data_IF_152592584580
#
_entry.id   IF_152592584580
#
_cell.length_a   1.000
_cell.length_b   1.000
_cell.length_c   1.000
_cell.angle_alpha   90.00
_cell.angle_beta   90.00
_cell.angle_gamma   90.00
#
_symmetry.space_group_name_H-M   'P 1'
#
loop_
_entity.id
_entity.type
_entity.pdbx_description
1 polymer ?
#
# COMPACT_ATOMS: atom_id res chain seq x y z
N UNK A 1 -48.04 -11.23 -66.29
CA UNK A 1 -50.05 -11.08 -66.00
C UNK A 1 -50.52 -10.36 -65.08
N UNK A 2 -50.76 -8.96 -65.12
CA UNK A 2 -51.72 -8.48 -64.50
C UNK A 2 -51.97 -8.67 -63.05
N UNK A 3 -51.60 -7.27 -62.42
CA UNK A 3 -52.87 -6.30 -62.09
C UNK A 3 -53.21 -5.94 -60.93
N UNK A 4 -53.56 -5.14 -60.44
CA UNK A 4 -53.85 -3.97 -59.71
C UNK A 4 -53.55 -3.38 -58.72
N UNK A 5 -53.15 -2.32 -58.64
CA UNK A 5 -53.55 -1.20 -57.64
C UNK A 5 -54.91 -1.31 -56.59
N UNK A 6 -54.67 -0.75 -55.34
CA UNK A 6 -55.27 0.74 -55.03
C UNK A 6 -54.77 1.41 -54.36
N UNK A 7 -55.13 3.15 -53.80
CA UNK A 7 -54.66 3.79 -53.46
C UNK A 7 -55.76 3.96 -52.40
N UNK A 8 -55.58 4.70 -51.05
CA UNK A 8 -56.79 5.83 -50.74
C UNK A 8 -55.95 6.35 -49.48
N UNK A 9 -55.86 7.78 -49.82
CA UNK A 9 -55.70 8.83 -48.98
C UNK A 9 -56.69 9.45 -47.85
N UNK A 10 -56.08 9.80 -46.52
CA UNK A 10 -56.77 10.46 -45.86
C UNK A 10 -56.31 10.75 -44.42
N UNK A 11 -55.00 12.22 -44.53
CA UNK A 11 -55.70 13.64 -43.74
C UNK A 11 -56.13 13.32 -42.46
N UNK A 12 -55.27 14.21 -41.39
CA UNK A 12 -55.53 15.08 -40.19
C UNK A 12 -55.62 14.89 -39.49
N UNK A 13 -54.98 15.01 -38.02
CA UNK A 13 -55.26 16.14 -37.67
C UNK A 13 -53.64 16.19 -36.63
N UNK A 14 -53.74 17.87 -36.75
CA UNK A 14 -52.43 18.02 -35.50
C UNK A 14 -52.50 18.25 -34.50
N UNK A 15 -52.10 17.70 -33.27
CA UNK A 15 -51.91 18.58 -31.80
C UNK A 15 -50.53 18.83 -31.42
N UNK A 16 -50.25 19.84 -31.34
CA UNK A 16 -48.89 19.86 -31.11
C UNK A 16 -48.85 19.88 -29.39
N UNK A 17 -48.26 19.17 -28.67
CA UNK A 17 -47.96 18.75 -27.48
C UNK A 17 -46.34 18.84 -27.65
N UNK A 18 -45.75 20.17 -26.78
CA UNK A 18 -44.23 20.55 -26.67
C UNK A 18 -43.96 19.25 -25.32
N UNK A 19 -43.56 18.30 -25.28
CA UNK A 19 -43.39 17.70 -24.17
C UNK A 19 -41.81 18.04 -23.94
N UNK A 20 -41.34 18.87 -23.11
CA UNK A 20 -39.95 19.36 -22.37
C UNK A 20 -39.49 18.02 -22.40
N UNK A 21 -38.67 17.41 -22.59
CA UNK A 21 -38.05 16.86 -21.86
C UNK A 21 -36.60 17.44 -21.44
N UNK A 22 -37.13 17.84 -20.18
CA UNK A 22 -36.15 18.07 -19.04
C UNK A 22 -35.04 16.76 -19.03
N UNK A 23 -33.71 17.17 -20.19
CA UNK A 23 -33.12 15.49 -19.30
C UNK A 23 -31.80 16.31 -18.05
N UNK A 24 -32.47 15.68 -16.95
CA UNK A 24 -31.80 15.70 -16.10
C UNK A 24 -30.43 14.63 -16.30
N UNK A 25 -29.52 15.52 -16.67
CA UNK A 25 -28.33 14.74 -16.52
C UNK A 25 -27.57 14.49 -15.09
N UNK A 26 -28.84 13.45 -14.67
CA UNK A 26 -27.60 12.80 -13.57
C UNK A 26 -26.44 12.16 -13.77
N UNK A 27 -25.89 12.91 -13.66
CA UNK A 27 -24.24 12.08 -13.64
C UNK A 27 -24.18 11.79 -12.39
N UNK A 28 -24.66 10.34 -11.88
CA UNK A 28 -24.31 9.86 -11.01
C UNK A 28 -22.79 9.70 -11.25
N UNK A 29 -22.41 10.56 -10.26
CA UNK A 29 -20.83 10.68 -9.61
C UNK A 29 -20.94 9.66 -8.91
N UNK A 30 -20.58 8.44 -8.43
CA UNK A 30 -20.51 6.98 -8.09
C UNK A 30 -19.55 8.04 -6.38
N UNK A 31 -20.17 8.24 -5.62
CA UNK A 31 -19.06 8.97 -4.69
C UNK A 31 -18.34 7.32 -4.33
N UNK A 32 -17.24 7.37 -4.53
CA UNK A 32 -15.87 6.68 -4.07
C UNK A 32 -15.54 6.89 -2.88
N UNK A 33 -16.51 5.86 -2.15
CA UNK A 33 -16.22 6.42 -0.69
C UNK A 33 -14.71 5.45 -0.36
N UNK A 34 -13.75 6.35 -1.23
CA UNK A 34 -12.42 5.40 -1.15
C UNK A 34 -11.71 6.33 0.71
N UNK A 35 -11.02 5.87 1.34
CA UNK A 35 -10.53 5.95 2.66
C UNK A 35 -10.13 7.37 2.68
N UNK A 36 -10.40 7.77 3.88
CA UNK A 36 -9.75 9.06 4.17
C UNK A 36 -8.50 9.17 4.43
N UNK A 37 -7.30 10.03 3.72
CA UNK A 37 -6.23 10.35 3.62
C UNK A 37 -5.72 11.38 4.32
N UNK A 38 -5.24 11.30 5.38
CA UNK A 38 -4.85 12.48 6.60
C UNK A 38 -3.27 12.82 6.24
N UNK A 39 -2.95 13.72 5.42
CA UNK A 39 -1.37 14.69 5.65
C UNK A 39 -1.41 16.18 6.19
N UNK A 40 -2.47 16.06 6.74
CA UNK A 40 -2.61 17.92 7.14
C UNK A 40 -1.60 18.05 8.64
N UNK A 41 -0.94 17.01 9.33
CA UNK A 41 0.05 16.57 10.70
C UNK A 41 0.86 17.20 10.20
N UNK A 42 1.36 16.63 8.68
CA UNK A 42 2.75 17.01 7.90
C UNK A 42 3.10 18.38 8.09
N UNK A 43 2.10 19.52 8.05
CA UNK A 43 2.41 20.82 7.72
C UNK A 43 2.13 21.27 9.32
N UNK A 44 1.42 21.37 9.69
CA UNK A 44 1.62 21.01 11.49
C UNK A 44 2.89 20.57 12.53
N UNK A 45 3.39 19.77 11.78
CA UNK A 45 4.99 19.40 12.30
C UNK A 45 6.07 20.46 11.69
N UNK A 46 6.17 20.76 10.37
CA UNK A 46 6.82 21.73 9.87
C UNK A 46 6.66 23.17 10.29
N UNK A 47 5.23 23.19 10.48
CA UNK A 47 5.21 24.67 11.25
C UNK A 47 6.20 24.77 12.84
N UNK A 48 6.18 23.82 13.83
CA UNK A 48 6.69 23.54 15.03
C UNK A 48 7.90 23.78 14.37
N UNK A 49 8.68 22.89 13.61
CA UNK A 49 10.06 22.38 13.15
C UNK A 49 11.17 23.67 12.86
N UNK A 50 9.95 25.05 12.05
CA UNK A 50 10.72 26.21 11.47
C UNK A 50 10.68 27.31 12.40
N UNK A 51 10.14 27.47 13.38
CA UNK A 51 9.34 27.85 14.48
C UNK A 51 10.66 27.76 15.42
N UNK A 52 11.43 26.57 15.36
CA UNK A 52 12.07 26.53 16.84
C UNK A 52 13.77 25.74 15.90
N UNK A 53 13.71 26.60 14.73
CA UNK A 53 15.38 26.70 13.51
C UNK A 53 15.32 25.06 13.41
N UNK A 54 14.57 24.07 13.70
CA UNK A 54 15.07 22.84 13.26
C UNK A 54 15.08 22.04 14.39
N UNK A 55 15.00 22.38 15.57
CA UNK A 55 15.80 21.86 17.07
C UNK A 55 14.56 22.09 18.12
N UNK A 56 12.84 21.53 17.63
CA UNK A 56 12.20 21.74 18.57
C UNK A 56 12.63 20.68 20.22
N UNK A 57 11.70 21.17 21.10
CA UNK A 57 11.97 20.34 22.14
C UNK A 57 10.70 19.52 22.11
N UNK A 58 11.04 18.04 23.51
CA UNK A 58 9.62 17.20 23.76
C UNK A 58 8.53 18.42 24.18
N UNK A 59 8.39 19.25 24.91
CA UNK A 59 7.57 19.66 25.23
C UNK A 59 6.63 20.47 23.96
N UNK A 60 7.93 21.03 23.23
CA UNK A 60 7.16 21.82 21.79
C UNK A 60 6.69 20.60 21.25
N UNK A 61 7.36 19.30 20.42
CA UNK A 61 6.58 18.60 20.08
C UNK A 61 5.11 17.85 20.77
N UNK A 62 5.30 17.93 22.16
CA UNK A 62 4.34 16.95 22.94
C UNK A 62 2.89 18.06 22.64
N UNK A 63 2.84 19.30 22.97
CA UNK A 63 2.09 20.43 23.12
C UNK A 63 1.74 20.95 21.56
N UNK A 64 2.94 20.71 20.83
CA UNK A 64 2.00 22.33 19.41
C UNK A 64 2.47 21.25 18.30
N UNK A 65 2.27 19.55 18.58
CA UNK A 65 2.18 18.38 17.20
C UNK A 65 1.72 17.53 18.10
N UNK A 66 1.87 16.54 18.89
CA UNK A 66 1.14 15.68 19.23
C UNK A 66 -0.44 15.76 19.36
N UNK A 67 -0.40 16.66 20.75
CA UNK A 67 -1.59 16.99 20.96
C UNK A 67 -2.48 17.91 20.43
N UNK A 68 -1.74 19.01 19.85
CA UNK A 68 -2.49 19.49 18.66
C UNK A 68 -3.01 19.00 17.64
N UNK A 69 -2.59 17.81 17.15
CA UNK A 69 -2.49 17.18 15.57
C UNK A 69 -4.02 15.92 15.72
N UNK A 70 -4.43 15.86 14.77
CA UNK A 70 -5.61 14.93 14.34
C UNK A 70 -5.89 13.65 15.22
N UNK A 71 -7.05 13.17 15.00
CA UNK A 71 -7.23 11.39 15.85
C UNK A 71 -6.22 10.94 14.58
N UNK A 72 -5.76 11.17 13.23
CA UNK A 72 -5.30 10.36 12.85
C UNK A 72 -3.91 10.22 12.87
N UNK A 73 -3.66 11.63 13.72
CA UNK A 73 -1.82 12.06 14.25
C UNK A 73 -1.60 10.76 15.29
N UNK A 74 -3.21 10.88 16.40
CA UNK A 74 -2.69 10.62 17.54
C UNK A 74 -2.94 8.58 17.55
N UNK A 75 -3.69 8.11 16.70
CA UNK A 75 -3.70 6.74 15.81
C UNK A 75 -2.02 6.48 15.59
N UNK A 76 -1.53 6.95 15.11
CA UNK A 76 -0.44 7.15 13.98
C UNK A 76 0.79 6.64 15.52
N UNK A 77 0.87 7.80 16.36
CA UNK A 77 2.04 8.04 17.68
C UNK A 77 1.38 6.55 18.31
N UNK A 78 0.55 6.17 18.52
CA UNK A 78 -0.02 5.00 19.45
C UNK A 78 0.87 3.60 18.68
N UNK A 79 -0.04 3.39 17.44
CA UNK A 79 0.26 2.31 16.68
C UNK A 79 2.43 2.31 16.24
N UNK A 80 2.98 3.42 16.29
CA UNK A 80 4.36 3.81 15.99
C UNK A 80 5.06 3.83 17.20
N UNK A 81 4.36 4.13 18.41
CA UNK A 81 5.39 3.86 19.20
C UNK A 81 6.12 5.68 19.29
N UNK A 82 5.50 6.34 18.70
CA UNK A 82 6.27 7.50 18.38
C UNK A 82 5.53 8.51 20.01
N UNK A 83 6.65 8.79 20.88
CA UNK A 83 6.55 10.23 21.80
C UNK A 83 7.87 11.27 21.44
N UNK A 84 6.82 12.45 21.94
CA UNK A 84 7.35 13.92 21.98
C UNK A 84 9.21 13.23 22.32
N UNK A 85 9.00 12.80 23.56
CA UNK A 85 10.44 12.75 23.56
C UNK A 85 11.45 11.84 22.83
N UNK A 86 11.11 10.70 22.11
CA UNK A 86 11.77 9.99 21.12
C UNK A 86 12.02 10.30 20.05
N UNK A 87 10.55 11.61 19.17
CA UNK A 87 11.18 12.54 18.38
C UNK A 87 11.98 13.54 18.66
N UNK A 88 12.21 14.15 19.53
CA UNK A 88 12.95 14.92 19.84
C UNK A 88 14.40 14.66 19.52
N UNK A 89 14.71 12.89 19.93
CA UNK A 89 15.94 12.19 20.01
C UNK A 89 16.45 11.93 18.80
N UNK A 90 15.28 11.97 18.19
CA UNK A 90 15.70 10.68 16.82
C UNK A 90 15.77 12.24 15.65
N UNK A 91 15.18 13.31 16.19
CA UNK A 91 15.38 14.47 15.16
C UNK A 91 17.12 15.18 15.51
N UNK A 92 17.10 14.92 17.14
CA UNK A 92 18.77 15.02 17.08
C UNK A 92 19.78 14.56 16.60
N UNK A 93 19.46 13.03 16.56
CA UNK A 93 20.58 12.35 16.26
C UNK A 93 20.47 11.92 14.49
N UNK A 94 19.43 12.56 14.02
CA UNK A 94 19.19 12.49 12.43
C UNK A 94 18.23 13.44 11.95
N UNK A 95 19.18 14.42 11.80
CA UNK A 95 18.18 15.86 11.51
C UNK A 95 18.23 16.08 9.89
N UNK A 96 18.82 15.35 9.00
CA UNK A 96 18.86 15.76 7.88
C UNK A 96 17.52 14.44 7.30
N UNK A 97 17.20 13.40 8.22
CA UNK A 97 15.53 12.58 7.30
C UNK A 97 14.66 13.50 7.65
N UNK A 98 14.65 14.83 8.65
CA UNK A 98 13.41 15.81 8.81
C UNK A 98 13.96 16.81 7.82
N UNK A 99 14.68 17.26 7.16
CA UNK A 99 15.02 18.05 6.36
C UNK A 99 14.69 17.66 4.95
N UNK A 100 14.91 16.56 4.55
CA UNK A 100 14.87 15.70 3.06
C UNK A 100 13.26 15.50 3.23
N UNK A 101 12.69 15.25 4.36
CA UNK A 101 11.66 14.76 4.31
C UNK A 101 10.21 15.84 3.66
N UNK A 102 11.18 17.12 3.63
CA UNK A 102 10.02 18.24 3.42
C UNK A 102 9.93 17.99 1.79
N UNK A 103 10.69 17.41 1.02
CA UNK A 103 10.45 17.23 -0.87
C UNK A 103 9.55 16.77 -0.85
N UNK A 104 8.86 15.43 0.43
CA UNK A 104 7.89 15.00 0.10
C UNK A 104 6.54 15.41 0.65
N UNK A 105 6.11 17.22 0.92
CA UNK A 105 5.29 17.67 0.90
C UNK A 105 4.63 17.99 -0.65
N UNK A 106 5.74 18.18 -1.37
CA UNK A 106 5.25 18.54 -2.44
C UNK A 106 4.27 17.45 -3.49
N UNK A 107 4.80 16.36 -3.23
CA UNK A 107 4.33 15.19 -3.90
C UNK A 107 3.04 14.59 -3.29
N UNK A 108 2.54 14.74 -1.87
CA UNK A 108 1.13 14.25 -1.25
C UNK A 108 -0.24 14.47 -2.23
N UNK A 109 -0.59 15.57 -2.88
CA UNK A 109 -1.49 15.69 -3.15
C UNK A 109 -1.79 15.13 -4.99
N UNK A 110 -0.52 14.80 -5.57
CA UNK A 110 -0.81 13.86 -6.15
C UNK A 110 -0.63 12.38 -6.01
N UNK A 111 -0.05 11.97 -4.54
CA UNK A 111 0.16 10.74 -4.21
C UNK A 111 -1.55 10.66 -3.55
N UNK A 112 -2.34 11.44 -3.27
CA UNK A 112 -3.65 11.13 -2.49
C UNK A 112 -4.49 11.23 -3.82
N UNK A 113 -4.70 11.73 -5.03
CA UNK A 113 -4.87 10.89 -6.06
C UNK A 113 -4.68 9.46 -6.98
N UNK A 114 -3.15 9.44 -6.52
CA UNK A 114 -3.03 8.31 -7.43
C UNK A 114 -3.19 6.90 -6.37
N UNK A 115 -3.58 7.43 -4.53
CA UNK A 115 -4.16 6.34 -3.90
C UNK A 115 -5.32 6.02 -4.42
N UNK A 116 -6.06 6.68 -4.65
CA UNK A 116 -7.55 6.52 -5.23
C UNK A 116 -7.87 5.69 -6.53
N UNK A 117 -6.96 5.58 -7.43
CA UNK A 117 -6.86 4.37 -8.18
C UNK A 117 -6.71 3.37 -7.99
N UNK A 118 -5.26 3.59 -6.87
CA UNK A 118 -5.04 1.95 -6.69
C UNK A 118 -5.75 1.29 -5.88
N UNK A 119 -6.78 2.01 -4.86
CA UNK A 119 -7.99 1.32 -3.39
C UNK A 119 -8.82 0.97 -4.45
N UNK A 120 -9.57 1.63 -5.69
CA UNK A 120 -10.64 1.47 -6.51
C UNK A 120 -9.55 -0.28 -7.33
N UNK A 121 -8.63 0.07 -7.86
CA UNK A 121 -8.00 -1.12 -8.67
C UNK A 121 -7.87 -2.28 -7.72
N UNK A 122 -7.58 -2.37 -6.16
CA UNK A 122 -7.86 -2.82 -5.45
C UNK A 122 -9.13 -3.57 -4.90
N UNK A 123 -10.41 -2.52 -4.75
CA UNK A 123 -12.18 -3.28 -4.67
C UNK A 123 -12.36 -3.71 -5.98
N UNK A 124 -11.76 -3.61 -7.08
CA UNK A 124 -12.07 -4.76 -8.52
C UNK A 124 -11.57 -5.82 -7.91
N UNK A 125 -10.28 -5.81 -7.76
CA UNK A 125 -10.01 -7.31 -7.70
C UNK A 125 -9.47 -8.20 -6.63
N UNK A 126 -10.26 -7.63 -5.43
CA UNK A 126 -10.84 -8.47 -4.37
C UNK A 126 -11.81 -7.26 -3.35
N UNK A 127 -13.35 -7.41 -4.13
CA UNK A 127 -14.37 -6.93 -3.25
C UNK A 127 -15.06 -6.65 -1.99
N UNK A 128 -14.27 -7.95 -1.29
CA UNK A 128 -14.30 -8.19 -0.08
C UNK A 128 -13.24 -7.01 0.49
N UNK A 129 -12.56 -6.33 0.07
CA UNK A 129 -11.51 -5.31 0.64
C UNK A 129 -12.47 -4.04 1.74
N UNK A 130 -11.16 -4.34 2.67
CA UNK A 130 -11.62 -3.15 3.97
C UNK A 130 -10.94 -1.77 3.73
N UNK A 131 -11.35 -0.54 3.80
CA UNK A 131 -11.03 0.82 3.23
C UNK A 131 -10.51 1.92 4.76
N UNK A 132 -10.47 1.28 5.75
CA UNK A 132 -9.90 2.14 7.03
C UNK A 132 -8.96 3.23 6.26
N UNK A 133 -8.56 4.13 7.21
CA UNK A 133 -8.06 5.86 6.91
C UNK A 133 -6.11 5.54 6.84
N UNK A 134 -5.94 5.97 6.35
CA UNK A 134 -4.32 6.08 5.68
C UNK A 134 -3.64 7.52 6.46
N UNK A 135 -2.77 7.60 7.22
CA UNK A 135 -2.12 8.78 7.63
C UNK A 135 -0.91 9.17 7.33
N UNK A 136 -0.18 9.84 6.73
CA UNK A 136 0.83 10.25 6.84
C UNK A 136 1.83 11.35 7.53
N UNK A 137 2.45 10.99 8.23
CA UNK A 137 2.61 11.97 9.10
C UNK A 137 4.06 12.24 9.58
N UNK A 138 4.91 12.83 10.25
CA UNK A 138 6.10 12.95 10.68
C UNK A 138 6.37 12.33 12.40
N UNK A 139 7.23 11.19 12.11
CA UNK A 139 7.32 10.41 13.38
C UNK A 139 8.69 10.37 13.68
N UNK A 140 9.49 9.13 14.36
CA UNK A 140 10.54 9.14 15.32
C UNK A 140 11.82 8.15 14.43
N UNK A 141 11.71 8.72 12.76
CA UNK A 141 12.42 7.86 11.93
C UNK A 141 12.67 6.50 11.62
N UNK A 142 11.34 5.94 12.20
CA UNK A 142 11.00 4.07 12.22
C UNK A 142 10.13 3.81 12.97
N UNK A 143 9.13 2.85 12.76
CA UNK A 143 9.08 2.40 11.36
C UNK A 143 9.08 3.10 10.26
N UNK A 144 8.84 2.67 9.10
CA UNK A 144 8.78 3.36 7.65
C UNK A 144 7.40 3.65 7.36
N UNK A 145 6.75 2.63 7.52
CA UNK A 145 5.26 2.11 7.34
C UNK A 145 4.50 1.19 8.36
N UNK A 146 3.14 0.79 8.44
CA UNK A 146 3.01 -0.33 8.99
C UNK A 146 1.27 0.03 8.77
N UNK A 147 0.96 -1.15 7.65
CA UNK A 147 -0.62 -1.90 7.37
C UNK A 147 -0.74 -2.54 8.81
N UNK A 148 -2.34 -2.37 9.01
CA UNK A 148 -2.90 -3.00 9.96
C UNK A 148 -4.29 -3.05 9.86
N UNK A 149 -5.38 -3.91 10.06
CA UNK A 149 -6.83 -3.79 9.89
C UNK A 149 -7.55 -3.22 11.31
N UNK A 150 -6.26 -2.95 12.30
CA UNK A 150 -7.37 -2.12 13.53
C UNK A 150 -7.10 -0.32 13.18
N UNK A 151 -5.53 -0.37 12.57
CA UNK A 151 -5.12 1.19 13.21
C UNK A 151 -4.88 1.50 11.38
N UNK A 152 -5.49 0.76 10.26
CA UNK A 152 -5.35 1.44 8.95
C UNK A 152 -3.90 1.24 8.49
N UNK A 153 -3.46 2.37 7.60
CA UNK A 153 -2.09 2.44 7.34
C UNK A 153 -1.64 3.51 8.06
N UNK A 154 -0.39 3.44 8.43
CA UNK A 154 0.48 5.01 9.18
C UNK A 154 1.98 4.88 8.22
N UNK A 155 1.88 5.97 7.80
CA UNK A 155 3.28 6.43 6.82
C UNK A 155 4.17 7.14 7.94
N UNK A 156 5.79 7.19 8.12
CA UNK A 156 6.68 8.10 8.87
C UNK A 156 7.38 8.68 7.48
N UNK A 157 6.57 9.78 7.27
CA UNK A 157 7.26 10.39 5.76
C UNK A 157 8.48 10.17 5.98
N UNK A 158 9.26 11.31 7.28
CA UNK A 158 10.54 10.98 7.06
C UNK A 158 11.48 9.94 7.08
N UNK A 159 10.73 8.66 7.54
CA UNK A 159 11.49 7.84 7.28
C UNK A 159 11.42 7.20 5.64
N UNK A 160 10.34 7.20 5.53
CA UNK A 160 9.96 7.02 3.97
C UNK A 160 11.17 7.55 3.03
N UNK A 161 10.60 8.93 3.22
CA UNK A 161 11.61 9.98 2.27
C UNK A 161 13.60 9.62 2.23
N UNK A 162 13.79 9.10 3.43
CA UNK A 162 14.72 9.24 3.87
C UNK A 162 15.77 7.84 3.11
N UNK A 163 14.95 7.01 2.72
CA UNK A 163 15.32 5.34 2.38
C UNK A 163 16.11 5.74 0.80
N UNK A 164 16.96 5.17 0.46
CA UNK A 164 18.15 5.65 -0.92
C UNK A 164 17.52 4.43 -1.45
N UNK A 165 17.64 3.23 -1.51
CA UNK A 165 17.55 2.28 -2.26
C UNK A 165 15.43 1.60 -2.42
N UNK A 166 14.97 2.89 -2.21
CA UNK A 166 13.62 3.09 -2.69
C UNK A 166 13.25 3.44 -4.27
N UNK A 167 12.24 3.61 -4.82
CA UNK A 167 12.35 4.18 -6.01
C UNK A 167 12.39 5.64 -5.42
N UNK A 168 13.62 6.06 -6.94
CA UNK A 168 13.79 7.47 -6.93
C UNK A 168 12.55 8.71 -6.64
N UNK A 169 11.37 8.18 -7.34
CA UNK A 169 10.74 9.04 -7.65
C UNK A 169 9.87 8.99 -6.53
N UNK A 170 9.57 10.14 -5.53
CA UNK A 170 8.60 9.85 -4.37
C UNK A 170 7.59 9.81 -4.18
N UNK A 171 7.09 10.36 -5.22
CA UNK A 171 5.42 9.86 -5.96
C UNK A 171 5.23 8.23 -5.79
N UNK A 172 5.76 7.59 -6.62
CA UNK A 172 5.62 6.41 -7.14
C UNK A 172 6.51 5.60 -5.65
N UNK A 173 7.78 6.11 -4.73
CA UNK A 173 7.57 5.54 -3.96
C UNK A 173 6.39 5.47 -2.66
N UNK A 174 6.11 6.73 -2.40
CA UNK A 174 4.45 6.83 -1.56
C UNK A 174 3.49 5.50 -2.45
N UNK A 175 3.31 5.52 -3.45
CA UNK A 175 2.32 5.11 -3.88
C UNK A 175 2.52 3.58 -3.89
N UNK A 176 3.50 2.37 -4.10
CA UNK A 176 3.99 1.55 -3.83
C UNK A 176 4.04 1.28 -2.55
N UNK A 177 4.75 1.92 -1.73
CA UNK A 177 4.71 1.28 -0.30
C UNK A 177 2.84 1.18 0.26
N UNK A 178 2.34 2.29 -0.20
CA UNK A 178 1.25 2.42 1.05
C UNK A 178 0.34 1.35 0.15
N UNK A 179 -0.13 0.88 -0.90
CA UNK A 179 -0.45 -0.09 -1.70
C UNK A 179 0.05 -1.64 -1.19
N UNK A 180 1.55 -1.86 -0.77
CA UNK A 180 2.00 -3.21 -0.20
C UNK A 180 1.16 -3.18 1.43
N UNK A 181 1.26 -1.99 2.32
CA UNK A 181 0.42 -1.90 3.18
C UNK A 181 -0.64 -1.87 3.64
N UNK A 182 -1.42 -1.83 2.23
CA UNK A 182 -3.05 -1.73 2.34
C UNK A 182 -3.09 -3.20 1.84
N UNK A 183 -2.74 -4.44 1.53
CA UNK A 183 -2.27 -5.21 1.71
C UNK A 183 -2.85 -5.93 2.69
N UNK A 184 -2.03 -5.64 3.83
CA UNK A 184 -2.12 -6.22 5.21
C UNK A 184 -2.97 -5.85 5.91
N UNK A 185 -4.05 -4.88 5.48
CA UNK A 185 -5.00 -4.32 5.90
C UNK A 185 -6.37 -5.46 5.91
N UNK A 186 -5.98 -6.23 4.93
CA UNK A 186 -7.04 -7.29 4.18
C UNK A 186 -6.44 -8.28 4.61
N UNK A 187 -5.14 -9.06 5.03
CA UNK A 187 -4.65 -10.08 5.59
C UNK A 187 -5.41 -10.56 6.94
N UNK A 188 -5.49 -11.56 7.02
CA UNK A 188 -5.51 -12.25 8.40
C UNK A 188 -5.12 -11.81 9.74
N UNK A 189 -5.26 -11.10 10.55
CA UNK A 189 -5.11 -10.76 11.69
C UNK A 189 -3.68 -11.32 12.38
N UNK A 190 -4.33 -12.93 13.12
CA UNK A 190 -3.51 -13.91 13.31
C UNK A 190 -2.10 -13.99 12.68
N UNK A 191 -2.28 -13.68 11.21
CA UNK A 191 -0.54 -14.05 10.24
C UNK A 191 0.03 -12.92 10.21
N UNK A 192 -0.67 -11.84 10.54
CA UNK A 192 0.20 -10.40 9.95
C UNK A 192 0.81 -10.25 11.75
N UNK A 193 -0.10 -10.49 12.54
CA UNK A 193 0.28 -10.57 14.68
C UNK A 193 1.08 -11.23 14.95
N UNK A 194 1.40 -12.57 14.11
CA UNK A 194 2.13 -13.58 14.99
C UNK A 194 3.28 -13.17 15.39
N UNK A 195 3.39 -13.40 16.74
CA UNK A 195 4.95 -12.79 17.19
C UNK A 195 5.81 -13.87 16.87
N UNK A 196 6.17 -15.00 16.12
CA UNK A 196 6.72 -16.01 16.18
C UNK A 196 6.65 -16.75 15.04
N UNK A 197 6.28 -16.11 13.76
CA UNK A 197 6.45 -16.92 12.35
C UNK A 197 7.70 -17.61 11.94
N UNK A 198 7.21 -18.28 11.32
CA UNK A 198 8.30 -19.36 10.37
C UNK A 198 8.78 -18.33 8.97
N UNK A 199 9.81 -18.33 8.55
CA UNK A 199 11.21 -17.59 7.49
C UNK A 199 9.89 -17.69 6.43
N UNK A 200 9.27 -19.20 5.84
CA UNK A 200 7.96 -19.12 5.26
C UNK A 200 6.95 -18.52 5.59
N UNK A 201 6.34 -18.28 6.26
CA UNK A 201 5.24 -17.81 6.72
C UNK A 201 5.82 -16.00 6.85
N UNK A 202 6.01 -15.79 7.34
CA UNK A 202 6.84 -13.85 6.95
C UNK A 202 7.29 -13.91 5.68
N UNK A 203 7.37 -14.59 5.10
CA UNK A 203 8.00 -14.10 3.17
C UNK A 203 6.52 -14.50 2.58
N UNK A 204 5.78 -15.21 2.64
CA UNK A 204 4.98 -15.27 2.09
C UNK A 204 3.58 -14.26 2.64
N UNK A 205 3.69 -13.44 3.69
CA UNK A 205 2.99 -12.36 4.26
C UNK A 205 3.05 -11.29 3.59
N UNK A 206 4.44 -10.81 3.23
CA UNK A 206 5.12 -9.68 2.76
C UNK A 206 4.93 -9.97 1.31
N UNK A 207 5.59 -11.38 0.75
CA UNK A 207 5.23 -11.66 -0.50
C UNK A 207 4.03 -10.99 -1.14
N UNK A 208 2.82 -11.98 -0.60
CA UNK A 208 1.48 -11.27 -1.14
C UNK A 208 1.33 -9.87 -0.97
N UNK A 209 1.91 -9.32 -0.27
CA UNK A 209 2.07 -7.67 -0.32
C UNK A 209 2.38 -7.00 -0.88
N UNK A 210 3.32 -7.84 -1.61
CA UNK A 210 4.32 -6.61 -2.20
C UNK A 210 3.42 -7.00 -4.01
N UNK A 211 3.24 -8.14 -4.25
CA UNK A 211 2.75 -8.78 -5.10
C UNK A 211 1.21 -8.50 -5.94
N UNK A 212 0.14 -8.27 -4.44
CA UNK A 212 -0.90 -7.55 -4.85
C UNK A 212 -0.67 -6.35 -4.73
N UNK A 213 0.44 -5.80 -4.21
CA UNK A 213 0.72 -3.92 -4.09
C UNK A 213 1.49 -3.71 -5.46
N UNK A 214 1.92 -4.61 -6.33
CA UNK A 214 2.45 -4.51 -7.71
C UNK A 214 1.10 -4.71 -8.51
N UNK A 215 0.03 -5.84 -8.63
CA UNK A 215 -0.86 -5.43 -9.28
C UNK A 215 -2.01 -4.31 -9.26
N UNK A 216 -2.08 -3.68 -7.61
CA UNK A 216 -2.94 -2.67 -7.76
C UNK A 216 -2.31 -0.94 -7.76
N UNK A 217 -0.83 -0.97 -8.00
CA UNK A 217 0.02 0.30 -7.81
C UNK A 217 0.86 0.33 -9.28
N UNK A 218 1.01 -0.81 -9.62
CA UNK A 218 1.99 -1.19 -11.34
C UNK A 218 3.68 -0.69 -10.82
N UNK A 219 3.73 -1.11 -9.55
CA UNK A 219 5.29 -1.33 -9.30
C UNK A 219 5.34 -1.67 -7.67
N UNK A 220 6.64 -2.41 -7.56
CA UNK A 220 7.02 -2.85 -6.37
C UNK A 220 7.70 -1.88 -5.13
N UNK A 221 7.27 -2.19 -3.95
CA UNK A 221 7.64 -1.12 -2.72
C UNK A 221 8.71 -1.11 -2.35
N UNK A 222 9.62 -2.49 -2.97
CA UNK A 222 11.44 -2.12 -2.89
C UNK A 222 11.77 -2.85 -3.89
N UNK A 223 12.19 -2.03 -4.64
CA UNK A 223 12.96 -2.45 -6.30
C UNK A 223 14.16 -2.58 -6.07
N UNK A 224 14.88 -2.54 -4.97
CA UNK A 224 16.28 -3.07 -5.44
C UNK A 224 16.30 -4.30 -4.98
N UNK A 225 15.53 -4.95 -4.18
CA UNK A 225 15.34 -6.71 -4.08
C UNK A 225 15.66 -7.11 -5.03
N UNK A 226 15.19 -7.33 -6.15
CA UNK A 226 14.57 -7.74 -7.39
C UNK A 226 16.25 -7.51 -7.84
N UNK A 227 16.46 -6.40 -8.12
CA UNK A 227 17.96 -6.03 -9.08
C UNK A 227 19.31 -6.65 -8.22
N UNK A 228 18.98 -7.08 -6.93
CA UNK A 228 20.22 -7.68 -6.03
C UNK A 228 20.10 -8.87 -6.06
N UNK A 229 18.97 -9.90 -6.98
CA UNK A 229 18.74 -11.07 -6.70
C UNK A 229 18.64 -11.51 -8.01
N UNK A 230 18.97 -10.67 -8.91
CA UNK A 230 18.72 -10.81 -10.64
C UNK A 230 19.97 -12.00 -10.53
N UNK A 231 19.90 -12.83 -11.06
CA UNK A 231 20.44 -14.07 -11.84
C UNK A 231 20.89 -14.95 -10.44
N UNK A 232 20.79 -14.95 -9.49
CA UNK A 232 21.19 -15.70 -8.34
C UNK A 232 20.14 -16.24 -7.79
N UNK A 233 18.70 -16.23 -8.28
CA UNK A 233 17.53 -16.73 -8.04
C UNK A 233 17.53 -18.25 -7.38
N UNK A 234 17.84 -19.16 -8.36
CA UNK A 234 18.33 -20.76 -7.93
C UNK A 234 18.87 -20.84 -6.53
N UNK A 235 20.30 -20.08 -6.34
CA UNK A 235 20.77 -20.35 -5.52
C UNK A 235 20.44 -19.45 -3.89
N UNK A 236 19.62 -18.61 -3.89
CA UNK A 236 18.88 -17.92 -2.79
C UNK A 236 17.97 -18.86 -2.83
N UNK A 237 17.39 -19.01 -3.55
CA UNK A 237 15.65 -19.78 -3.22
C UNK A 237 16.02 -21.39 -2.75
N UNK A 238 17.44 -21.81 -2.99
CA UNK A 238 17.79 -23.09 -2.89
C UNK A 238 18.02 -23.48 -1.01
N UNK A 239 19.10 -21.81 -0.73
CA UNK A 239 19.29 -21.32 0.49
C UNK A 239 17.65 -21.14 1.49
N UNK A 240 17.11 -20.70 0.59
CA UNK A 240 15.39 -20.17 1.26
C UNK A 240 14.91 -21.84 1.45
N UNK A 241 14.84 -22.76 1.00
CA UNK A 241 14.21 -23.53 1.29
C UNK A 241 14.66 -24.23 2.77
N UNK A 242 16.21 -24.39 2.68
CA UNK A 242 16.68 -25.24 4.09
C UNK A 242 16.37 -24.47 5.66
N UNK A 243 16.31 -23.40 5.06
CA UNK A 243 15.42 -22.17 6.52
C UNK A 243 14.04 -21.61 6.37
N UNK A 244 13.18 -22.16 5.31
CA UNK A 244 11.89 -21.72 5.47
C UNK A 244 11.20 -22.21 6.55
N UNK A 245 11.66 -23.95 7.50
CA UNK A 245 10.95 -23.51 8.94
C UNK A 245 11.15 -23.25 10.11
N UNK A 246 12.45 -22.56 10.05
CA UNK A 246 12.75 -21.61 11.03
C UNK A 246 12.49 -20.70 11.53
N UNK A 247 12.53 -20.15 12.89
CA UNK A 247 12.22 -18.94 13.39
C UNK A 247 12.77 -17.66 13.50
N UNK A 248 14.31 -18.64 13.27
CA UNK A 248 15.13 -17.06 13.30
C UNK A 248 14.75 -16.53 11.59
N UNK A 249 14.16 -15.02 11.65
CA UNK A 249 14.30 -13.85 10.39
C UNK A 249 15.20 -13.58 10.25
N UNK A 250 16.28 -13.18 11.09
CA UNK A 250 17.30 -12.01 10.56
C UNK A 250 17.90 -12.41 9.58
N UNK A 251 17.93 -13.46 9.15
CA UNK A 251 18.58 -13.67 7.30
C UNK A 251 17.45 -12.95 6.38
N UNK A 252 16.61 -13.07 6.67
CA UNK A 252 15.53 -13.10 5.55
C UNK A 252 14.64 -12.05 5.34
N UNK A 253 13.99 -11.30 6.62
CA UNK A 253 13.52 -10.23 6.98
C UNK A 253 13.59 -9.36 8.03
N UNK A 254 13.00 -8.54 7.47
CA UNK A 254 13.23 -7.25 8.57
C UNK A 254 14.51 -6.48 8.82
N UNK A 255 15.69 -6.89 8.09
CA UNK A 255 16.89 -6.59 8.30
C UNK A 255 17.30 -6.06 7.43
N UNK A 256 16.42 -4.65 6.46
CA UNK A 256 16.93 -3.70 5.84
C UNK A 256 17.43 -2.63 6.58
N UNK A 257 18.10 -1.49 6.31
CA UNK A 257 18.25 -0.44 6.75
C UNK A 257 18.05 0.56 5.81
N UNK A 258 18.21 1.97 6.63
CA UNK A 258 18.28 3.55 5.22
C UNK A 258 18.34 3.37 4.33
N UNK A 259 20.13 2.94 4.17
CA UNK A 259 21.38 2.81 2.96
C UNK A 259 21.27 1.66 2.46
N UNK A 260 20.73 0.49 3.08
CA UNK A 260 21.05 -0.96 2.54
C UNK A 260 20.07 -1.75 2.57
N UNK A 261 19.14 -2.16 1.32
CA UNK A 261 18.05 -3.55 1.20
C UNK A 261 18.81 -4.30 1.11
N UNK A 262 17.75 -4.56 2.71
CA UNK A 262 17.52 -6.52 2.75
C UNK A 262 16.20 -7.27 2.66
N UNK A 263 15.83 -7.94 3.65
CA UNK A 263 14.32 -8.62 3.30
C UNK A 263 13.99 -9.40 1.74
N UNK A 264 15.17 -10.13 1.81
CA UNK A 264 15.31 -10.98 0.67
C UNK A 264 14.02 -12.46 0.91
N UNK A 265 13.52 -12.94 2.25
CA UNK A 265 12.12 -13.31 2.40
C UNK A 265 11.32 -12.81 1.54
N UNK A 266 11.04 -11.22 1.28
CA UNK A 266 10.24 -10.57 0.79
C UNK A 266 10.06 -10.75 -0.80
N UNK A 267 11.32 -10.98 -1.79
CA UNK A 267 11.45 -11.41 -2.89
C UNK A 267 11.08 -12.88 -3.06
N UNK A 268 11.53 -13.70 -1.91
CA UNK A 268 10.87 -15.33 -2.36
C UNK A 268 9.87 -15.68 -2.07
N UNK A 269 9.08 -14.77 -1.18
CA UNK A 269 7.82 -14.62 -1.02
C UNK A 269 6.92 -14.29 -2.06
N UNK A 270 6.97 -12.98 -2.81
CA UNK A 270 6.63 -12.95 -4.38
C UNK A 270 7.18 -13.79 -5.06
N UNK A 271 7.86 -14.58 -5.62
CA UNK A 271 8.00 -15.26 -6.43
C UNK A 271 7.29 -16.46 -6.25
N UNK A 272 6.78 -16.75 -4.83
CA UNK A 272 6.10 -17.93 -4.47
C UNK A 272 4.39 -17.22 -4.88
N UNK A 273 4.04 -16.30 -4.02
CA UNK A 273 3.08 -15.76 -4.73
C UNK A 273 2.71 -15.51 -6.54
N UNK A 274 3.43 -15.15 -7.21
CA UNK A 274 3.39 -15.26 -8.46
C UNK A 274 3.40 -15.87 -9.26
N UNK A 275 4.01 -17.31 -9.11
CA UNK A 275 4.06 -18.57 -9.68
C UNK A 275 2.62 -19.37 -9.16
N UNK A 276 2.13 -18.99 -7.86
CA UNK A 276 0.63 -19.53 -7.65
C UNK A 276 -0.84 -18.44 -8.71
N UNK A 277 -0.55 -17.51 -8.77
CA UNK A 277 -1.25 -16.71 -9.18
C UNK A 277 -1.23 -16.90 -10.99
N UNK A 278 0.19 -17.30 -11.54
CA UNK A 278 0.09 -17.65 -12.76
C UNK A 278 -0.59 -18.94 -13.30
N UNK A 279 -0.15 -20.24 -12.29
CA UNK A 279 -0.53 -21.54 -12.68
C UNK A 279 -2.39 -21.17 -12.18
N UNK A 280 -2.43 -20.60 -11.54
CA UNK A 280 -4.43 -20.50 -11.22
C UNK A 280 -5.16 -19.96 -12.55
N UNK A 281 -5.76 -20.69 -12.77
CA UNK A 281 -7.05 -21.11 -13.63
C UNK A 281 -8.15 -19.43 -13.45
N UNK A 282 -8.07 -19.90 -12.02
CA UNK A 282 -9.48 -18.41 -11.92
C UNK A 282 -8.74 -17.39 -11.00
N UNK A 283 -8.18 -16.26 -11.95
CA UNK A 283 -7.18 -15.24 -11.18
C UNK A 283 -7.70 -14.40 -10.28
N UNK A 284 -9.24 -14.26 -10.21
CA UNK A 284 -9.79 -13.46 -9.08
C UNK A 284 -9.96 -14.86 -7.81
N UNK A 285 -10.16 -16.01 -8.08
CA UNK A 285 -10.07 -16.96 -7.01
C UNK A 285 -8.83 -16.76 -6.54
N UNK A 286 -7.81 -16.59 -7.41
CA UNK A 286 -6.40 -17.03 -6.37
C UNK A 286 -5.58 -15.42 -6.19
N UNK A 287 -6.39 -14.79 -6.57
CA UNK A 287 -6.04 -13.11 -5.23
C UNK A 287 -6.74 -13.03 -4.13
N UNK A 288 -7.83 -13.69 -3.50
CA UNK A 288 -8.87 -14.28 -2.41
C UNK A 288 -7.89 -15.37 -2.01
N UNK A 289 -7.22 -16.05 -2.18
CA UNK A 289 -6.54 -16.74 -1.65
C UNK A 289 -4.81 -16.93 -1.16
N UNK A 290 -4.54 -15.64 -1.95
CA UNK A 290 -3.47 -14.97 -1.74
C UNK A 290 -3.52 -14.27 -0.82
N UNK A 291 -4.98 -13.52 -0.43
CA UNK A 291 -5.07 -12.62 0.66
C UNK A 291 -5.42 -12.96 1.94
N UNK A 292 -6.02 -14.16 1.81
CA UNK A 292 -6.92 -15.34 2.89
C UNK A 292 -6.20 -16.04 3.48
N UNK A 293 -4.53 -15.90 3.13
CA UNK A 293 -3.89 -17.23 3.17
C UNK A 293 -3.95 -18.02 4.74
N UNK A 294 -4.34 -18.85 5.16
CA UNK A 294 -4.45 -19.59 6.23
C UNK A 294 -3.08 -20.48 6.66
N UNK A 295 -2.78 -20.97 5.72
CA UNK A 295 -1.99 -22.38 5.84
C UNK A 295 -1.10 -21.87 4.52
N UNK A 296 0.24 -21.56 5.03
CA UNK A 296 1.32 -21.34 4.05
C UNK A 296 2.02 -22.35 3.83
N UNK A 297 2.16 -23.63 4.32
CA UNK A 297 2.59 -25.02 3.62
C UNK A 297 1.60 -25.65 2.62
N UNK A 298 0.80 -25.09 2.91
CA UNK A 298 -0.33 -25.72 1.71
C UNK A 298 -0.09 -24.94 0.80
N UNK A 299 -0.26 -23.44 1.10
CA UNK A 299 -0.16 -22.53 -0.26
C UNK A 299 1.17 -22.70 -0.47
N UNK A 300 2.22 -22.90 -0.76
CA UNK A 300 3.39 -23.10 -0.92
C UNK A 300 3.17 -24.39 -1.97
N UNK A 301 2.92 -25.46 -1.35
CA UNK A 301 2.74 -26.99 -2.03
C UNK A 301 1.96 -26.76 -3.54
N UNK A 302 0.77 -25.66 -3.52
CA UNK A 302 -0.06 -25.64 -4.48
C UNK A 302 0.51 -24.82 -5.59
N UNK A 303 1.42 -23.89 -5.09
CA UNK A 303 2.15 -22.55 -5.81
C UNK A 303 2.94 -22.64 -6.94
N UNK A 304 3.31 -24.02 -7.05
CA UNK A 304 4.10 -24.79 -8.31
C UNK A 304 5.49 -24.14 -8.22
N UNK A 305 5.42 -23.55 -7.33
CA UNK A 305 6.74 -23.20 -7.12
C UNK A 305 8.17 -23.77 -7.09
N UNK A 306 9.71 -23.75 -7.52
CA UNK A 306 10.21 -24.32 -6.98
C UNK A 306 11.79 -23.47 -7.37
N UNK A 307 13.10 -23.90 -6.52
CA UNK A 307 14.19 -23.11 -6.54
C UNK A 307 14.35 -22.80 -8.30
N UNK A 308 14.74 -21.37 -8.84
CA UNK A 308 15.10 -21.03 -10.17
C UNK A 308 13.89 -20.93 -10.76
N UNK A 309 12.48 -21.28 -10.48
CA UNK A 309 11.61 -21.12 -11.74
C UNK A 309 11.50 -19.99 -12.30
N UNK A 310 11.31 -20.00 -13.83
CA UNK A 310 11.57 -18.72 -14.65
C UNK A 310 9.71 -18.28 -14.32
N UNK A 311 10.03 -16.95 -14.00
CA UNK A 311 8.31 -16.04 -13.66
C UNK A 311 8.15 -14.90 -14.72
#
# INVERSE_FOLDING_TARGET
MKSFLTKTCLIYFLFGGSVNVNAQNTSNIIKTDGPDIHTEDVNLFYKVYDSTGGHPTAEQLQNDYLSAGTEGLRIFAQARNTTAVRMAAAIASQPQLYTAARSGVDVLPAVKVRLKLVLDKLREIYPAAKFPPITIAIGRGKPVAIGSPVSGVQIGMEALCGITYYDKNLEDRFVHVIAHEYVHVQQPKEMVDDPQPTVLEGSLIEGAADFIGELTSGGLSNLQVAVITHGHEAEIEGAFVADENKRNLTKWLYNGTIDKSGDIGYWVGYRIVKSYYQHAANKQAAIREIIEMKDPSEFLSKSGWYPGIKL
#
